data_IF_873281812213
#
_entry.id   IF_873281812213
#
_cell.length_a   1.000
_cell.length_b   1.000
_cell.length_c   1.000
_cell.angle_alpha   90.00
_cell.angle_beta   90.00
_cell.angle_gamma   90.00
#
_symmetry.space_group_name_H-M   'P 1'
#
loop_
_entity.id
_entity.type
_entity.pdbx_description
1 polymer ?
#
# COMPACT_ATOMS: atom_id res chain seq x y z
N UNK A 1 22.37 10.24 33.58
CA UNK A 1 22.93 9.37 31.93
C UNK A 1 22.07 9.51 31.01
N UNK A 2 23.05 10.38 30.05
CA UNK A 2 22.16 10.92 28.73
C UNK A 2 21.96 10.26 28.09
N UNK A 3 20.32 10.46 28.32
CA UNK A 3 19.85 9.34 26.62
C UNK A 3 20.79 9.88 25.87
N UNK A 4 21.43 8.79 25.01
CA UNK A 4 21.53 9.23 23.91
C UNK A 4 20.64 9.53 22.83
N UNK A 5 19.79 10.73 22.41
CA UNK A 5 19.28 10.24 21.22
C UNK A 5 19.57 9.47 20.36
N UNK A 6 18.72 8.62 19.68
CA UNK A 6 18.36 7.58 18.67
C UNK A 6 19.30 8.21 17.76
N UNK A 7 20.38 7.89 16.62
CA UNK A 7 20.54 8.33 15.32
C UNK A 7 19.60 8.24 14.89
N UNK A 8 19.28 9.45 13.56
CA UNK A 8 18.25 9.24 12.85
C UNK A 8 18.20 8.02 12.28
N UNK A 9 17.09 7.40 11.20
CA UNK A 9 17.23 6.33 10.73
C UNK A 9 17.90 6.69 9.60
N UNK A 10 18.68 6.40 8.79
CA UNK A 10 19.03 6.73 7.33
C UNK A 10 18.20 6.19 6.26
N UNK A 11 17.24 6.68 5.52
CA UNK A 11 16.12 5.78 4.84
C UNK A 11 16.89 5.41 3.84
N UNK A 12 17.57 5.62 3.25
CA UNK A 12 18.30 5.11 1.78
C UNK A 12 19.67 3.83 2.67
N UNK A 13 19.67 3.35 3.43
CA UNK A 13 19.77 1.92 3.97
C UNK A 13 19.63 1.06 3.07
N UNK A 14 20.34 0.62 2.95
CA UNK A 14 19.99 -1.31 2.07
C UNK A 14 18.93 -0.59 0.87
N UNK A 15 18.88 0.78 0.65
CA UNK A 15 17.93 1.36 -0.41
C UNK A 15 18.36 0.12 -1.95
N UNK A 16 17.54 -0.47 -1.86
CA UNK A 16 17.50 -1.63 -3.50
C UNK A 16 17.13 -1.11 -4.74
N UNK A 17 17.21 0.42 -4.69
CA UNK A 17 17.19 1.02 -6.41
C UNK A 17 17.76 2.47 -6.19
N UNK A 18 18.02 2.24 -7.76
CA UNK A 18 18.88 4.19 -7.89
C UNK A 18 17.79 5.18 -8.38
N UNK A 19 16.64 4.52 -8.37
CA UNK A 19 16.02 5.97 -8.68
C UNK A 19 15.94 6.41 -8.10
N UNK A 20 16.16 7.76 -8.36
CA UNK A 20 16.06 9.23 -7.42
C UNK A 20 14.99 9.89 -7.10
N UNK A 21 13.85 9.39 -7.80
CA UNK A 21 12.23 9.68 -7.64
C UNK A 21 12.08 8.98 -7.08
N UNK A 22 11.92 7.43 -6.80
CA UNK A 22 11.70 7.18 -5.53
C UNK A 22 12.40 6.83 -4.20
N UNK A 23 13.66 7.30 -4.30
CA UNK A 23 14.56 7.81 -3.01
C UNK A 23 14.17 8.98 -2.04
N UNK A 24 13.85 10.21 -3.38
CA UNK A 24 13.91 11.49 -2.75
C UNK A 24 11.94 11.72 -2.04
N UNK A 25 11.30 10.48 -2.55
CA UNK A 25 10.05 10.29 -2.27
C UNK A 25 10.02 9.95 -0.88
N UNK A 26 10.85 8.65 -0.44
CA UNK A 26 11.22 7.60 0.77
C UNK A 26 11.60 8.76 1.63
N UNK A 27 12.58 9.83 1.43
CA UNK A 27 13.31 10.22 2.36
C UNK A 27 12.66 11.39 2.94
N UNK A 28 11.82 11.93 1.98
CA UNK A 28 11.23 13.11 2.36
C UNK A 28 9.58 12.19 3.33
N UNK A 29 9.38 11.39 3.36
CA UNK A 29 7.87 10.67 4.00
C UNK A 29 8.73 9.89 4.96
N UNK A 30 10.02 9.12 4.97
CA UNK A 30 10.62 9.30 6.26
C UNK A 30 10.93 10.10 7.55
N UNK A 31 11.06 11.75 6.65
CA UNK A 31 11.42 12.45 7.57
C UNK A 31 10.01 13.47 8.14
N UNK A 32 9.12 13.09 7.76
CA UNK A 32 7.52 13.18 8.41
C UNK A 32 7.48 12.54 9.19
N UNK A 33 7.33 11.44 8.65
CA UNK A 33 7.13 9.72 9.50
C UNK A 33 7.71 9.53 10.92
N UNK A 34 8.88 10.27 11.13
CA UNK A 34 9.99 9.78 11.74
C UNK A 34 10.17 8.51 12.16
N UNK A 35 10.18 7.08 11.24
CA UNK A 35 10.43 6.01 11.89
C UNK A 35 11.88 5.72 12.44
N UNK A 36 11.77 4.49 13.48
CA UNK A 36 13.01 4.18 14.35
C UNK A 36 13.87 3.40 13.09
N UNK A 37 13.58 3.01 11.55
CA UNK A 37 13.86 1.85 11.16
C UNK A 37 13.59 2.25 9.69
N UNK A 38 13.95 2.22 8.88
CA UNK A 38 13.99 2.01 7.16
C UNK A 38 13.88 0.87 6.33
N UNK A 39 13.22 -0.41 6.12
CA UNK A 39 13.28 -1.24 5.92
C UNK A 39 13.19 -1.69 4.71
N UNK A 40 14.00 -2.18 3.52
CA UNK A 40 13.52 -1.85 1.69
C UNK A 40 12.89 -3.34 1.45
N UNK A 41 11.81 -3.57 1.15
CA UNK A 41 11.46 -4.85 0.55
C UNK A 41 11.78 -5.43 -0.59
N UNK A 42 12.51 -7.04 -0.37
CA UNK A 42 12.98 -7.19 -2.00
C UNK A 42 12.09 -8.43 -2.50
N UNK A 43 10.53 -8.76 -1.96
CA UNK A 43 9.73 -9.46 -2.04
C UNK A 43 10.14 -11.30 -2.77
N UNK A 44 11.28 -11.53 -1.40
CA UNK A 44 11.78 -12.67 -1.85
C UNK A 44 11.61 -13.38 -0.54
N UNK A 45 11.49 -15.24 -0.84
CA UNK A 45 11.09 -16.03 -0.24
C UNK A 45 11.78 -15.94 1.59
N UNK A 46 12.88 -15.40 1.53
CA UNK A 46 13.96 -15.38 2.91
C UNK A 46 13.52 -14.17 3.34
N UNK A 47 13.37 -12.83 3.08
CA UNK A 47 12.50 -11.73 3.45
C UNK A 47 11.07 -12.26 4.19
N UNK A 48 9.96 -12.96 3.49
CA UNK A 48 9.14 -13.37 3.80
C UNK A 48 8.87 -14.45 4.96
N UNK A 49 9.83 -15.09 5.39
CA UNK A 49 10.09 -15.83 6.27
C UNK A 49 10.83 -15.33 7.40
N UNK A 50 11.65 -14.14 6.76
CA UNK A 50 11.96 -13.36 8.58
C UNK A 50 11.12 -12.53 9.09
N UNK A 51 10.09 -11.76 8.00
CA UNK A 51 9.02 -11.00 8.36
C UNK A 51 7.84 -11.88 9.04
N UNK A 52 7.96 -13.21 8.49
CA UNK A 52 6.54 -13.93 9.12
C UNK A 52 7.01 -14.44 10.30
N UNK A 53 8.18 -15.00 10.35
CA UNK A 53 9.00 -14.57 12.34
C UNK A 53 8.72 -13.54 13.26
N UNK A 54 9.45 -12.47 12.46
CA UNK A 54 9.23 -11.51 13.73
C UNK A 54 7.48 -11.37 13.66
N UNK A 55 6.64 -11.43 12.79
CA UNK A 55 5.03 -11.06 13.23
C UNK A 55 4.64 -12.09 14.00
N UNK A 56 5.51 -13.37 14.59
CA UNK A 56 4.46 -14.23 15.14
C UNK A 56 5.34 -14.15 16.46
N UNK A 57 6.57 -13.75 16.54
CA UNK A 57 7.81 -13.25 18.16
C UNK A 57 6.58 -12.42 18.32
N UNK A 58 5.91 -11.37 17.24
CA UNK A 58 5.39 -9.94 17.71
C UNK A 58 3.96 -10.24 18.70
N UNK A 59 3.06 -11.44 18.53
CA UNK A 59 2.37 -11.96 18.80
C UNK A 59 1.08 -11.16 17.46
N UNK A 60 1.58 -10.60 16.46
CA UNK A 60 0.72 -10.00 15.04
C UNK A 60 0.06 -11.69 14.40
N UNK A 61 0.77 -12.38 14.07
CA UNK A 61 0.54 -13.26 13.67
C UNK A 61 0.50 -14.71 14.32
N UNK A 62 -0.52 -15.38 14.22
CA UNK A 62 -0.86 -17.17 15.15
C UNK A 62 -0.72 -17.98 14.47
N UNK A 63 0.42 -19.31 14.24
CA UNK A 63 0.35 -19.92 13.40
C UNK A 63 -0.80 -21.05 13.42
N UNK A 64 -1.58 -21.44 12.14
CA UNK A 64 -2.34 -22.34 12.51
C UNK A 64 -1.99 -23.44 12.67
N UNK A 65 -2.44 -24.45 12.68
CA UNK A 65 -2.09 -25.96 12.97
C UNK A 65 -1.17 -25.92 11.36
N UNK A 66 0.41 -26.62 11.76
CA UNK A 66 0.97 -26.37 9.93
C UNK A 66 1.12 -28.18 9.93
N UNK A 67 0.26 -28.77 9.89
CA UNK A 67 0.51 -29.89 9.88
C UNK A 67 -1.38 -30.15 9.09
N UNK A 68 -1.94 -29.35 9.21
CA UNK A 68 -4.12 -29.23 8.12
C UNK A 68 -3.57 -27.75 7.54
N UNK A 69 -2.95 -27.06 8.11
CA UNK A 69 -2.79 -25.90 7.16
C UNK A 69 -1.26 -25.16 7.26
N UNK A 70 -0.44 -26.21 6.53
CA UNK A 70 0.87 -25.72 6.46
C UNK A 70 1.35 -24.11 6.06
N UNK A 71 2.12 -23.20 6.32
CA UNK A 71 2.14 -21.87 5.87
C UNK A 71 1.17 -20.79 6.31
N UNK A 72 -0.14 -21.49 6.95
CA UNK A 72 -0.89 -20.73 7.43
C UNK A 72 -1.27 -19.70 8.60
N UNK A 73 -1.67 -18.75 8.89
CA UNK A 73 -1.62 -18.07 9.43
C UNK A 73 -3.11 -17.26 9.95
N UNK A 74 -3.40 -17.16 11.51
CA UNK A 74 -4.32 -16.38 11.80
C UNK A 74 -4.00 -14.88 12.13
N UNK A 75 -4.86 -13.72 11.49
CA UNK A 75 -4.18 -12.10 12.12
C UNK A 75 -5.58 -11.99 12.99
N UNK A 76 -5.69 -11.97 14.04
CA UNK A 76 -7.04 -11.10 14.47
C UNK A 76 -6.91 -9.21 14.93
N UNK A 77 -6.85 -8.66 14.13
CA UNK A 77 -7.46 -7.35 14.15
C UNK A 77 -8.07 -6.60 15.27
N UNK A 78 -8.04 -5.65 15.48
CA UNK A 78 -8.83 -4.81 16.94
C UNK A 78 -10.08 -4.56 16.18
N UNK A 79 -11.27 -5.00 17.61
CA UNK A 79 -12.99 -4.60 16.83
C UNK A 79 -12.98 -3.32 16.05
N UNK A 80 -12.53 -2.29 16.15
CA UNK A 80 -12.99 -1.13 15.74
C UNK A 80 -12.00 -1.11 14.27
N UNK A 81 -11.66 -1.98 13.92
CA UNK A 81 -11.20 -1.85 12.44
C UNK A 81 -11.30 -3.49 11.91
N UNK A 82 -12.40 -3.89 11.42
CA UNK A 82 -12.59 -4.75 11.17
C UNK A 82 -13.74 -5.16 9.70
N UNK A 83 -13.63 -3.83 8.93
CA UNK A 83 -14.44 -3.14 7.92
C UNK A 83 -13.47 -2.32 6.76
N UNK A 84 -13.65 -1.81 5.64
CA UNK A 84 -13.77 -0.76 5.01
C UNK A 84 -14.76 0.31 5.46
N UNK A 85 -14.20 1.66 5.85
CA UNK A 85 -15.08 2.55 6.40
C UNK A 85 -14.95 3.35 5.25
N UNK A 86 -16.51 3.31 4.83
CA UNK A 86 -16.45 4.36 3.53
C UNK A 86 -16.86 5.83 4.07
N UNK A 87 -17.63 6.38 4.63
CA UNK A 87 -17.47 7.63 5.40
C UNK A 87 -16.44 8.18 5.52
N UNK A 88 -15.06 7.79 5.64
CA UNK A 88 -13.71 7.48 6.14
C UNK A 88 -12.99 7.98 4.61
N UNK A 89 -13.27 7.73 3.42
CA UNK A 89 -12.87 7.35 2.34
C UNK A 89 -12.96 8.48 1.52
N UNK A 90 -12.51 9.05 1.12
CA UNK A 90 -12.41 10.52 -0.02
C UNK A 90 -11.33 10.41 -1.28
N UNK A 91 -11.74 10.88 -2.44
CA UNK A 91 -11.41 11.55 -3.43
C UNK A 91 -11.20 13.06 -3.65
N UNK A 92 -10.01 13.66 -3.74
CA UNK A 92 -9.27 14.62 -3.30
C UNK A 92 -9.17 15.20 -5.09
N UNK A 93 -10.16 15.18 -6.07
CA UNK A 93 -9.52 15.97 -7.03
C UNK A 93 -9.40 17.61 -7.09
N UNK A 94 -9.15 18.30 -7.90
CA UNK A 94 -9.20 19.84 -7.50
C UNK A 94 -10.02 20.34 -7.65
N UNK A 95 -11.46 20.13 -8.20
CA UNK A 95 -12.75 20.36 -8.42
C UNK A 95 -13.78 19.19 -7.72
N UNK A 96 -14.58 19.40 -6.86
CA UNK A 96 -15.93 18.93 -6.18
C UNK A 96 -16.45 17.75 -7.04
N UNK A 97 -16.39 18.41 -8.85
CA UNK A 97 -17.37 17.86 -9.95
C UNK A 97 -16.49 17.07 -10.09
N UNK A 98 -15.09 16.50 -10.29
CA UNK A 98 -14.75 15.47 -10.83
C UNK A 98 -14.50 14.22 -10.09
N UNK A 99 -14.65 14.73 -8.97
CA UNK A 99 -15.16 13.63 -8.10
C UNK A 99 -16.66 13.06 -8.46
N UNK A 100 -17.22 13.48 -8.04
CA UNK A 100 -18.53 13.24 -8.42
C UNK A 100 -19.86 12.75 -7.39
N UNK A 101 -20.60 12.82 -7.69
CA UNK A 101 -21.93 12.77 -6.82
C UNK A 101 -21.93 11.23 -5.83
N UNK A 102 -21.09 10.33 -6.31
CA UNK A 102 -21.02 8.85 -5.59
C UNK A 102 -20.09 8.98 -4.55
N UNK A 103 -19.35 9.97 -4.42
CA UNK A 103 -17.86 10.13 -3.71
C UNK A 103 -17.75 11.00 -2.54
N UNK A 104 -17.22 10.94 -1.40
CA UNK A 104 -17.10 12.02 -0.17
C UNK A 104 -15.84 12.95 -1.31
N UNK A 105 -15.82 14.05 -1.18
CA UNK A 105 -15.06 14.99 -1.63
C UNK A 105 -14.25 15.89 -0.34
N UNK A 106 -12.98 16.35 -0.42
CA UNK A 106 -12.58 16.83 0.25
C UNK A 106 -11.57 17.97 -0.63
N UNK A 107 -11.14 19.40 -0.55
CA UNK A 107 -10.20 19.99 -0.97
C UNK A 107 -8.72 19.31 -0.96
N UNK A 108 -7.95 19.31 -2.03
CA UNK A 108 -6.80 17.72 -1.71
C UNK A 108 -6.00 19.03 -0.91
N UNK A 109 -5.70 20.62 -0.92
CA UNK A 109 -4.77 21.13 -0.04
C UNK A 109 -5.19 20.81 1.65
N UNK A 110 -6.65 21.04 1.92
CA UNK A 110 -6.98 20.84 3.37
C UNK A 110 -6.10 19.36 3.81
N UNK A 111 -7.03 18.29 2.90
CA UNK A 111 -6.72 16.82 3.12
C UNK A 111 -5.20 16.76 2.94
N UNK A 112 -4.50 17.26 1.93
CA UNK A 112 -2.74 17.59 2.81
C UNK A 112 -1.88 17.74 3.76
N UNK A 113 -2.60 18.96 4.07
CA UNK A 113 -2.70 19.51 5.95
C UNK A 113 -3.16 18.85 6.94
N UNK A 114 -3.97 18.36 6.94
CA UNK A 114 -4.62 17.47 7.62
C UNK A 114 -3.71 16.22 7.75
N UNK A 115 -3.76 15.50 6.60
CA UNK A 115 -3.32 14.06 6.56
C UNK A 115 -1.60 14.18 7.03
N UNK A 116 -0.72 15.09 6.59
CA UNK A 116 0.10 15.22 7.10
C UNK A 116 0.89 15.93 8.07
N UNK A 117 -0.68 16.41 9.07
CA UNK A 117 -0.25 16.77 10.19
C UNK A 117 -0.70 15.19 11.33
N UNK A 118 -1.40 14.19 10.90
CA UNK A 118 -1.35 13.26 11.44
C UNK A 118 -0.08 12.24 10.93
N UNK A 119 0.24 12.27 10.26
CA UNK A 119 1.63 11.73 9.85
C UNK A 119 2.82 12.21 10.30
N UNK A 120 2.92 13.12 10.96
CA UNK A 120 4.16 13.72 11.71
C UNK A 120 4.63 13.15 12.80
N UNK A 121 5.89 11.95 12.92
CA UNK A 121 6.47 11.65 13.95
C UNK A 121 5.18 9.86 13.86
N UNK A 122 4.27 9.91 13.05
CA UNK A 122 3.82 8.55 13.68
C UNK A 122 4.06 7.28 13.40
N UNK A 123 5.03 7.37 13.20
CA UNK A 123 6.29 6.12 12.70
C UNK A 123 7.34 5.62 13.94
N UNK A 124 6.92 6.78 14.63
CA UNK A 124 8.25 6.59 16.02
C UNK A 124 7.92 5.25 16.38
N UNK A 125 9.51 5.16 16.89
CA UNK A 125 9.24 3.35 17.24
C UNK A 125 9.11 2.45 16.76
N UNK A 126 8.59 2.37 15.34
CA UNK A 126 8.06 1.68 13.80
C UNK A 126 8.98 1.56 13.12
N UNK A 127 9.15 0.36 12.54
CA UNK A 127 10.19 0.32 10.91
C UNK A 127 8.75 0.80 10.16
N UNK A 128 9.51 1.66 9.15
CA UNK A 128 8.90 2.00 7.96
C UNK A 128 9.36 1.02 6.72
N UNK A 129 8.12 -0.01 6.10
CA UNK A 129 8.46 -0.53 5.33
C UNK A 129 8.55 0.29 4.07
N UNK A 130 9.45 0.23 3.19
CA UNK A 130 9.14 0.55 1.61
C UNK A 130 8.87 -0.82 0.70
N UNK A 131 7.55 -0.92 0.53
CA UNK A 131 6.69 -1.97 -0.21
C UNK A 131 6.71 -1.85 -1.82
N UNK A 132 7.48 -1.76 -2.70
CA UNK A 132 7.38 -1.87 -4.24
C UNK A 132 6.47 -2.99 -4.72
N UNK A 133 5.39 -2.36 -5.54
CA UNK A 133 4.80 -3.57 -6.24
C UNK A 133 4.05 -3.12 -7.73
N UNK A 134 3.85 -4.17 -8.26
CA UNK A 134 3.27 -4.41 -9.69
C UNK A 134 2.12 -4.94 -9.72
N UNK A 135 1.36 -4.31 -10.22
CA UNK A 135 -0.06 -4.60 -10.52
C UNK A 135 0.05 -5.03 -11.76
N UNK A 136 -0.50 -6.28 -12.52
CA UNK A 136 -0.35 -6.72 -13.69
C UNK A 136 1.10 -7.47 -13.84
N UNK A 137 1.00 -8.53 -14.95
CA UNK A 137 2.25 -9.43 -15.25
C UNK A 137 3.63 -8.14 -15.76
N UNK A 138 4.28 -8.87 -15.60
CA UNK A 138 5.95 -8.25 -15.57
C UNK A 138 5.51 -8.18 -17.23
N UNK A 139 6.56 -6.51 -17.37
CA UNK A 139 6.83 -6.69 -19.42
C UNK A 139 5.75 -6.05 -19.56
N UNK A 140 4.20 -6.27 -19.34
CA UNK A 140 3.11 -5.53 -19.47
C UNK A 140 3.16 -4.03 -20.03
N UNK A 141 3.03 -3.43 -20.66
CA UNK A 141 3.11 -2.08 -20.83
C UNK A 141 1.41 -1.13 -19.67
N UNK A 142 0.79 -1.96 -19.99
CA UNK A 142 -0.53 -1.54 -19.24
C UNK A 142 -0.17 -1.79 -17.55
N UNK A 143 1.04 -2.75 -17.43
CA UNK A 143 0.83 -2.92 -15.83
C UNK A 143 1.59 -1.59 -15.07
N UNK A 144 0.73 -1.05 -13.46
CA UNK A 144 1.06 -0.30 -12.98
C UNK A 144 1.75 -0.73 -12.04
N UNK A 145 3.13 -0.06 -11.73
CA UNK A 145 4.15 0.14 -10.38
C UNK A 145 3.30 0.88 -9.19
N UNK A 146 3.24 0.53 -7.78
CA UNK A 146 3.06 1.39 -6.66
C UNK A 146 4.14 1.11 -6.15
N UNK A 147 4.09 1.78 -5.03
CA UNK A 147 5.19 1.93 -3.91
C UNK A 147 4.16 2.31 -2.48
N UNK A 148 4.33 1.63 -1.34
CA UNK A 148 3.69 1.36 -0.44
C UNK A 148 4.60 1.53 0.38
N UNK A 149 4.68 2.68 1.38
CA UNK A 149 5.13 2.90 2.59
C UNK A 149 4.19 3.03 3.84
N UNK A 150 4.53 1.36 4.35
CA UNK A 150 3.70 0.93 5.21
C UNK A 150 4.71 0.76 7.11
N UNK A 151 3.86 1.71 8.35
CA UNK A 151 4.34 0.67 9.38
C UNK A 151 4.10 -0.84 9.90
N UNK A 152 3.22 -1.48 8.77
CA UNK A 152 2.83 -2.44 9.27
C UNK A 152 3.26 -3.79 8.50
N UNK A 153 3.95 -4.92 9.15
CA UNK A 153 4.43 -5.80 9.15
C UNK A 153 3.45 -6.71 8.30
N UNK A 154 2.23 -6.57 8.77
CA UNK A 154 1.04 -7.67 7.86
C UNK A 154 0.34 -7.07 6.93
N UNK A 155 0.57 -5.51 6.68
CA UNK A 155 0.82 -4.80 5.11
C UNK A 155 1.38 -5.77 4.48
N UNK A 156 2.84 -5.31 4.43
CA UNK A 156 4.32 -5.82 3.76
C UNK A 156 3.76 -7.65 3.62
N UNK A 157 3.52 -8.53 4.30
CA UNK A 157 3.21 -9.62 4.10
C UNK A 157 2.00 -9.80 3.13
N UNK A 158 0.87 -9.36 3.38
CA UNK A 158 -0.36 -9.58 2.39
C UNK A 158 -0.36 -9.21 1.27
N UNK A 159 0.66 -7.57 0.84
CA UNK A 159 0.62 -7.44 -0.06
C UNK A 159 1.86 -8.01 -0.98
N UNK A 160 2.90 -8.68 -0.66
CA UNK A 160 3.66 -10.28 -1.34
C UNK A 160 2.39 -11.23 -1.60
N UNK A 161 1.55 -11.44 -1.25
CA UNK A 161 0.40 -12.18 -1.60
C UNK A 161 -0.44 -11.64 -2.89
N UNK A 162 -0.90 -10.47 -2.47
CA UNK A 162 -1.81 -9.77 -3.54
C UNK A 162 -1.12 -8.93 -4.43
N UNK A 163 0.15 -8.74 -5.06
CA UNK A 163 1.01 -8.33 -5.90
C UNK A 163 2.16 -8.56 -6.29
N UNK A 164 2.40 -8.63 -7.30
CA UNK A 164 4.31 -9.17 -7.46
C UNK A 164 5.43 -7.76 -7.17
N UNK A 165 5.84 -8.30 -5.80
CA UNK A 165 6.21 -6.93 -4.73
C UNK A 165 7.42 -7.81 -5.07
N UNK A 166 8.62 -6.24 -4.75
CA UNK A 166 10.06 -5.82 -4.79
C UNK A 166 10.94 -5.77 -5.75
N UNK A 167 11.65 -6.70 -5.88
CA UNK A 167 12.57 -6.90 -7.34
C UNK A 167 11.65 -6.29 -8.53
N UNK A 168 10.90 -7.23 -8.91
CA UNK A 168 10.57 -7.10 -10.18
C UNK A 168 9.36 -5.90 -10.89
N UNK A 169 8.95 -5.02 -9.34
CA UNK A 169 8.11 -3.78 -9.86
C UNK A 169 9.21 -2.77 -9.53
N UNK A 170 10.48 -2.77 -8.83
CA UNK A 170 11.72 -1.94 -9.50
C UNK A 170 12.13 -1.78 -10.91
N UNK A 171 12.44 -3.07 -10.87
CA UNK A 171 13.10 -3.35 -12.16
C UNK A 171 12.43 -2.75 -13.67
N UNK A 172 10.48 -2.85 -13.24
CA UNK A 172 10.01 -2.64 -14.52
C UNK A 172 9.77 -1.03 -14.73
N UNK A 173 9.79 -0.11 -13.13
CA UNK A 173 9.81 1.05 -12.84
C UNK A 173 11.14 1.63 -13.58
N UNK A 174 12.14 1.14 -13.50
CA UNK A 174 13.62 1.55 -14.01
C UNK A 174 13.94 2.68 -12.62
N UNK A 175 13.86 3.83 -13.91
CA UNK A 175 14.19 5.22 -13.50
C UNK A 175 13.19 6.23 -13.60
N UNK A 176 11.80 6.03 -14.07
CA UNK A 176 10.81 6.52 -14.25
C UNK A 176 10.26 7.01 -12.69
N UNK A 177 9.81 7.91 -12.81
CA UNK A 177 8.68 8.97 -12.45
C UNK A 177 6.99 8.75 -11.83
N UNK A 178 6.68 7.51 -13.33
CA UNK A 178 5.71 6.98 -12.97
C UNK A 178 5.31 6.09 -12.21
N UNK A 179 5.12 6.58 -10.92
CA UNK A 179 4.94 4.82 -10.01
C UNK A 179 3.61 6.06 -8.84
N UNK A 180 2.81 4.81 -8.46
CA UNK A 180 1.86 5.77 -7.62
C UNK A 180 2.29 5.16 -6.25
N UNK A 181 2.31 6.80 -5.45
CA UNK A 181 2.75 6.85 -4.28
C UNK A 181 1.83 6.49 -3.03
N UNK A 182 2.23 5.41 -2.04
CA UNK A 182 1.29 4.87 -1.32
C UNK A 182 1.81 5.23 -0.05
N UNK A 183 1.23 5.99 0.94
CA UNK A 183 1.42 6.26 2.56
C UNK A 183 0.57 5.61 3.26
N UNK A 184 0.97 4.66 4.10
CA UNK A 184 -0.10 4.07 5.26
C UNK A 184 0.72 4.28 6.35
N UNK A 185 0.36 4.62 7.63
CA UNK A 185 0.09 4.46 9.04
C UNK A 185 -1.16 3.52 9.95
N UNK A 186 -0.66 2.69 10.96
CA UNK A 186 -1.82 2.30 11.61
C UNK A 186 -2.53 3.61 12.83
N UNK A 187 -0.79 4.44 12.89
CA UNK A 187 -1.42 5.02 13.79
C UNK A 187 -1.47 4.70 15.33
N UNK A 188 -2.89 5.09 15.82
CA UNK A 188 -3.46 4.45 16.83
C UNK A 188 -4.27 3.39 17.13
N UNK A 189 -4.86 3.44 15.64
CA UNK A 189 -6.25 2.50 15.21
C UNK A 189 -7.31 3.06 15.66
N UNK A 190 -7.33 4.46 16.05
CA UNK A 190 -8.72 5.02 16.26
C UNK A 190 -9.49 5.80 15.61
N UNK A 191 -10.87 5.45 15.27
CA UNK A 191 -11.72 5.72 14.80
C UNK A 191 -11.69 7.41 14.15
N UNK A 192 -11.88 7.68 14.76
CA UNK A 192 -11.70 9.48 14.65
C UNK A 192 -10.98 10.09 13.40
N UNK A 193 -9.61 9.47 13.54
CA UNK A 193 -8.24 9.46 13.12
C UNK A 193 -8.08 8.31 11.80
N UNK A 194 -9.08 8.18 11.32
CA UNK A 194 -9.02 7.33 10.05
C UNK A 194 -9.59 7.69 9.11
N UNK A 195 -8.63 8.01 7.59
CA UNK A 195 -8.79 8.66 6.99
C UNK A 195 -7.80 7.55 5.68
N UNK A 196 -8.84 7.36 4.43
CA UNK A 196 -8.24 6.97 3.06
C UNK A 196 -8.91 7.96 1.91
N UNK A 197 -7.12 8.76 1.75
CA UNK A 197 -7.80 9.81 0.65
C UNK A 197 -6.62 9.15 -0.20
N UNK A 198 -7.23 9.52 -1.69
CA UNK A 198 -7.22 9.30 -2.81
C UNK A 198 -6.55 10.84 -3.47
N UNK A 199 -5.78 10.94 -4.42
CA UNK A 199 -5.26 12.41 -4.96
C UNK A 199 -5.07 11.66 -6.20
N UNK A 200 -6.00 11.42 -7.10
CA UNK A 200 -5.65 11.41 -8.44
C UNK A 200 -5.23 12.02 -9.36
N UNK A 201 -4.99 13.21 -9.97
CA UNK A 201 -3.95 14.26 -10.49
C UNK A 201 -2.30 13.84 -10.04
N UNK A 202 -2.16 13.64 -9.03
CA UNK A 202 -0.78 13.10 -8.55
C UNK A 202 0.06 11.45 -8.62
N UNK A 203 -0.66 10.89 -8.52
CA UNK A 203 -1.61 9.60 -8.33
C UNK A 203 -0.82 8.84 -6.97
N UNK A 204 -1.35 9.79 -6.03
CA UNK A 204 -0.90 9.90 -4.71
C UNK A 204 -2.34 8.97 -4.07
N UNK A 205 -2.08 7.90 -2.77
CA UNK A 205 -3.15 7.46 -1.95
C UNK A 205 -1.91 7.84 -0.56
N UNK A 206 -3.06 7.85 -0.03
CA UNK A 206 -2.58 8.22 1.99
C UNK A 206 -4.05 7.21 2.51
N UNK A 207 -3.31 6.59 3.55
CA UNK A 207 -4.20 5.75 4.52
C UNK A 207 -3.22 6.15 6.29
N UNK A 208 -4.54 6.23 6.90
CA UNK A 208 -4.24 6.24 8.10
C UNK A 208 -5.21 6.18 9.59
N UNK A 209 -4.99 5.41 10.00
CA UNK A 209 -5.53 5.01 11.24
C UNK A 209 -6.08 3.77 11.31
N UNK A 210 -5.95 2.89 10.36
CA UNK A 210 -6.74 1.41 9.98
C UNK A 210 -5.60 0.85 10.01
N UNK A 211 -5.85 -0.67 10.12
CA UNK A 211 -4.66 -1.76 9.70
C UNK A 211 -5.55 -2.97 8.95
N UNK A 212 -6.58 -2.67 8.38
CA UNK A 212 -7.44 -3.63 7.39
C UNK A 212 -7.90 -3.39 6.57
N UNK A 213 -7.81 -4.71 5.81
CA UNK A 213 -8.11 -5.22 4.27
C UNK A 213 -7.62 -3.97 3.48
N UNK A 214 -8.79 -3.23 2.46
CA UNK A 214 -8.96 -2.48 1.37
C UNK A 214 -8.50 -0.94 1.83
N UNK A 215 -8.59 -0.75 3.58
CA UNK A 215 -7.89 0.24 3.87
C UNK A 215 -6.76 0.58 3.78
N UNK A 216 -6.06 -0.59 3.71
CA UNK A 216 -4.02 -0.62 4.09
C UNK A 216 -3.76 -1.34 2.80
N UNK A 217 -4.42 -2.15 2.11
CA UNK A 217 -3.60 -3.09 0.87
C UNK A 217 -3.69 -1.99 -0.36
N UNK A 218 -2.93 -0.69 -0.74
CA UNK A 218 -3.24 0.56 -1.33
C UNK A 218 -3.49 -0.15 -2.89
N UNK A 219 -2.75 -0.88 -2.99
CA UNK A 219 -2.29 -1.71 -4.45
C UNK A 219 -4.31 -2.61 -4.52
N UNK A 220 -4.67 -2.45 -3.78
CA UNK A 220 -5.94 -3.96 -3.78
C UNK A 220 -7.30 -3.20 -4.80
N UNK A 221 -7.75 -2.29 -3.55
CA UNK A 221 -8.79 -0.72 -4.31
C UNK A 221 -8.92 0.59 -4.31
N UNK A 222 -7.22 0.77 -3.39
CA UNK A 222 -7.08 1.98 -3.80
C UNK A 222 -6.37 2.60 -5.15
N UNK A 223 -5.46 1.56 -5.59
CA UNK A 223 -4.92 1.59 -7.09
C UNK A 223 -6.05 0.90 -7.77
N UNK A 224 -6.12 -0.23 -7.44
CA UNK A 224 -6.78 -0.73 -8.78
C UNK A 224 -8.01 -0.30 -9.45
N UNK A 225 -8.72 0.24 -8.21
CA UNK A 225 -10.24 0.62 -8.92
C UNK A 225 -10.35 1.96 -8.65
N UNK A 226 -9.53 3.11 -8.30
CA UNK A 226 -10.32 4.04 -7.32
C UNK A 226 -9.34 5.29 -8.56
N UNK A 227 -8.02 5.24 -7.92
CA UNK A 227 -6.81 5.38 -9.05
C UNK A 227 -6.94 4.93 -10.61
N UNK A 228 -7.29 4.07 -10.63
CA UNK A 228 -6.89 2.59 -11.22
C UNK A 228 -8.06 3.35 -12.74
N UNK A 229 -9.37 3.99 -12.12
CA UNK A 229 -10.67 4.41 -13.24
C UNK A 229 -10.35 5.48 -13.36
N UNK A 230 -9.59 6.22 -12.60
CA UNK A 230 -9.11 7.44 -13.34
C UNK A 230 -8.02 7.71 -14.30
N UNK A 231 -6.88 7.23 -13.88
CA UNK A 231 -6.34 6.69 -15.19
C UNK A 231 -6.66 5.97 -16.73
N UNK A 232 -7.97 5.37 -16.28
CA UNK A 232 -8.56 4.24 -17.24
C UNK A 232 -9.27 5.90 -18.14
N UNK A 233 -9.83 6.29 -17.50
CA UNK A 233 -10.40 7.84 -18.22
C UNK A 233 -9.40 8.63 -19.04
N UNK A 234 -8.02 9.15 -18.32
CA UNK A 234 -7.03 10.00 -19.17
C UNK A 234 -6.56 8.79 -19.92
N UNK A 235 -6.43 7.70 -20.23
CA UNK A 235 -5.22 6.74 -20.94
C UNK A 235 -6.32 5.79 -21.83
N UNK A 236 -7.34 6.20 -21.63
CA UNK A 236 -8.34 5.53 -22.97
C UNK A 236 -8.54 3.81 -22.38
N UNK A 237 -8.64 3.45 -21.03
CA UNK A 237 -8.86 2.06 -20.99
C UNK A 237 -9.72 1.96 -19.67
N UNK A 238 -10.61 0.71 -19.37
CA UNK A 238 -10.94 0.80 -17.85
C UNK A 238 -10.68 -0.22 -17.40
N UNK A 239 -10.61 0.35 -15.91
CA UNK A 239 -10.50 -0.22 -14.56
C UNK A 239 -11.70 -0.53 -13.92
N UNK A 240 -12.11 -2.07 -13.76
CA UNK A 240 -13.35 -2.71 -13.95
C UNK A 240 -13.51 -3.38 -12.48
N UNK A 241 -14.64 -3.13 -12.11
CA UNK A 241 -14.98 -4.39 -10.77
C UNK A 241 -15.45 -5.84 -11.03
N UNK A 242 -15.21 -6.54 -11.33
CA UNK A 242 -15.57 -7.56 -12.46
C UNK A 242 -14.03 -8.76 -12.35
N UNK A 243 -15.11 -9.99 -12.42
CA UNK A 243 -14.02 -10.90 -12.68
C UNK A 243 -13.70 -11.78 -13.82
N UNK A 244 -12.81 -12.26 -13.74
CA UNK A 244 -12.39 -12.57 -15.48
C UNK A 244 -12.56 -14.69 -15.04
N UNK A 245 -13.28 -14.91 -16.19
CA UNK A 245 -13.73 -16.26 -15.91
C UNK A 245 -13.16 -17.01 -17.55
N UNK A 246 -12.60 -18.22 -17.60
CA UNK A 246 -12.65 -18.84 -19.09
C UNK A 246 -13.05 -19.92 -18.65
N UNK A 247 -14.37 -19.81 -19.82
CA UNK A 247 -15.02 -21.08 -20.23
C UNK A 247 -14.68 -21.80 -21.13
N UNK A 248 -15.00 -23.17 -20.64
CA UNK A 248 -14.39 -24.31 -22.23
C UNK A 248 -15.78 -25.09 -22.57
N UNK A 249 -15.95 -25.00 -23.47
CA UNK A 249 -17.20 -26.10 -24.12
C UNK A 249 -16.47 -27.73 -24.38
N UNK A 250 -17.03 -28.69 -24.46
CA UNK A 250 -16.80 -29.74 -24.72
C UNK A 250 -16.35 -29.91 -25.88
N UNK A 251 -16.19 -29.24 -26.86
CA UNK A 251 -15.61 -29.14 -28.19
C UNK A 251 -13.93 -28.58 -27.82
N UNK A 252 -13.92 -27.62 -26.81
CA UNK A 252 -12.36 -27.49 -26.50
C UNK A 252 -12.14 -25.73 -26.47
N UNK A 253 -13.58 -25.84 -26.88
CA UNK A 253 -13.35 -23.80 -27.28
C UNK A 253 -13.75 -23.05 -26.09
N UNK A 254 -12.22 -21.93 -25.79
CA UNK A 254 -12.34 -21.13 -24.99
C UNK A 254 -13.16 -19.81 -25.26
N UNK A 255 -13.70 -19.26 -24.21
CA UNK A 255 -14.13 -17.90 -24.40
C UNK A 255 -14.25 -17.51 -22.78
N UNK A 256 -13.62 -16.15 -22.78
CA UNK A 256 -13.12 -15.41 -21.85
C UNK A 256 -14.68 -14.25 -21.60
N UNK A 257 -15.13 -13.93 -19.76
CA UNK A 257 -15.99 -13.68 -19.93
C UNK A 257 -15.82 -12.25 -18.58
N UNK A 258 -16.13 -11.35 -18.61
CA UNK A 258 -15.54 -10.30 -17.81
C UNK A 258 -17.23 -9.72 -16.79
#
# INVERSE_FOLDING_TARGET
MSERNPTPANPLENANTINRHVRKWVTRTAELCQPDRVHWCDGSEAEKDQLTRAAVEAGILLPLDQKKWPGCYYHHSNPNDVARVEHCTFICTESEEDAGVTNHWAPPDEMYEKLHGLLEGAMKGRTMYVVPYLMGPPGSPMAKVGIELTDSIYVVLSMRIMARMGKVALDHLGGSNDFNRGVHSMLDIHPDRRFIAHFPEDNTIISVGSNYGGNVLLGKKCLALRIGSYLGRKEGWMAEHMLILCVESPTGEKTYVA
#
